data_IF_643971957860
#
_entry.id   IF_643971957860
#
_cell.length_a   1.000
_cell.length_b   1.000
_cell.length_c   1.000
_cell.angle_alpha   90.00
_cell.angle_beta   90.00
_cell.angle_gamma   90.00
#
_symmetry.space_group_name_H-M   'P 1'
#
loop_
_entity.id
_entity.type
_entity.pdbx_description
1 polymer ?
#
# COMPACT_ATOMS: atom_id res chain seq x y z
N UNK A 1 -45.54 40.08 5.85
CA UNK A 1 -46.80 40.98 6.53
C UNK A 1 -47.15 42.01 5.76
N UNK A 2 -47.94 41.92 5.31
CA UNK A 2 -49.00 43.34 4.31
C UNK A 2 -50.07 43.78 5.00
N UNK A 3 -50.30 45.23 5.04
CA UNK A 3 -51.11 45.98 5.80
C UNK A 3 -52.55 45.40 4.94
N UNK A 4 -53.40 44.97 5.73
CA UNK A 4 -54.47 45.07 5.13
C UNK A 4 -55.84 45.43 5.89
N UNK A 5 -57.12 45.71 6.31
CA UNK A 5 -58.08 45.68 7.48
C UNK A 5 -57.53 46.57 8.48
N UNK A 6 -56.51 47.52 8.06
CA UNK A 6 -55.94 48.18 9.35
C UNK A 6 -55.54 47.80 10.21
N UNK A 7 -54.71 46.23 9.86
CA UNK A 7 -53.79 45.67 11.05
C UNK A 7 -53.05 44.38 9.50
N UNK A 8 -51.17 44.46 10.05
CA UNK A 8 -50.69 43.69 9.32
C UNK A 8 -51.03 42.37 9.48
N UNK A 9 -51.34 41.83 8.06
CA UNK A 9 -51.66 40.44 8.06
C UNK A 9 -50.36 39.37 7.86
N UNK A 10 -50.51 38.04 7.80
CA UNK A 10 -49.82 37.18 7.81
C UNK A 10 -50.77 35.90 7.07
N UNK A 11 -51.91 35.57 7.69
CA UNK A 11 -52.40 34.67 6.97
C UNK A 11 -53.09 34.28 6.02
N UNK A 12 -53.37 33.32 4.79
CA UNK A 12 -54.22 34.02 4.13
C UNK A 12 -55.48 34.25 4.04
N UNK A 13 -56.35 35.15 3.14
CA UNK A 13 -57.52 35.20 3.65
C UNK A 13 -58.45 36.22 3.12
N UNK A 14 -59.68 36.47 3.30
CA UNK A 14 -59.89 37.68 2.53
C UNK A 14 -60.40 38.90 3.76
N UNK A 15 -59.32 39.74 3.33
CA UNK A 15 -59.47 41.35 4.11
C UNK A 15 -60.11 42.66 3.21
N UNK A 16 -61.23 43.41 4.31
CA UNK A 16 -62.09 44.75 3.58
C UNK A 16 -61.13 45.63 4.73
N UNK A 17 -61.04 46.54 3.52
CA UNK A 17 -60.43 47.93 4.03
C UNK A 17 -61.67 48.57 3.28
N UNK A 18 -62.29 49.81 4.18
CA UNK A 18 -63.00 50.84 4.30
C UNK A 18 -62.31 52.47 3.77
N UNK A 19 -62.50 53.05 2.66
CA UNK A 19 -62.35 54.00 1.87
C UNK A 19 -63.30 55.27 1.91
N UNK A 20 -63.17 55.79 3.39
CA UNK A 20 -63.86 57.04 3.43
C UNK A 20 -63.90 57.85 1.98
N UNK A 21 -65.40 58.62 1.48
CA UNK A 21 -65.15 59.54 0.22
C UNK A 21 -65.68 60.71 0.74
N UNK A 22 -65.22 61.75 0.28
CA UNK A 22 -65.64 62.57 0.88
C UNK A 22 -67.12 63.84 0.24
N UNK A 23 -67.82 62.49 0.08
CA UNK A 23 -69.85 62.45 -0.12
C UNK A 23 -70.21 61.62 0.89
N UNK A 24 -69.33 60.92 1.67
CA UNK A 24 -70.00 60.54 2.73
C UNK A 24 -70.31 58.84 2.77
N UNK A 25 -70.35 58.21 0.98
CA UNK A 25 -70.31 57.02 0.55
C UNK A 25 -69.04 56.39 0.92
N UNK A 26 -68.77 55.35 1.71
CA UNK A 26 -68.06 54.76 1.69
C UNK A 26 -67.53 53.66 0.69
N UNK A 27 -66.11 53.47 0.52
CA UNK A 27 -65.69 52.55 -0.99
C UNK A 27 -65.16 51.15 -0.50
N UNK A 28 -65.89 49.89 -0.37
CA UNK A 28 -64.98 48.92 0.40
C UNK A 28 -64.15 48.18 -0.75
N UNK A 29 -62.93 48.55 -0.05
CA UNK A 29 -61.76 47.13 -0.91
C UNK A 29 -61.78 45.73 -0.47
N UNK A 30 -62.05 45.38 -0.95
CA UNK A 30 -61.98 43.29 -0.78
C UNK A 30 -60.33 43.12 -1.06
N UNK A 31 -59.67 42.68 -0.39
CA UNK A 31 -58.46 41.90 -1.17
C UNK A 31 -58.09 40.39 -0.59
N UNK A 32 -58.14 39.39 -1.21
CA UNK A 32 -57.67 38.24 -0.99
C UNK A 32 -56.07 38.59 -1.19
N UNK A 33 -55.88 37.83 0.24
CA UNK A 33 -54.26 37.56 0.67
C UNK A 33 -54.20 36.03 0.14
N UNK A 34 -52.86 35.51 -0.78
CA UNK A 34 -52.78 34.31 -0.56
C UNK A 34 -51.09 34.23 -0.14
N UNK A 35 -50.94 33.34 0.64
CA UNK A 35 -49.38 33.26 1.46
C UNK A 35 -49.13 31.86 0.68
N UNK A 36 -48.07 32.23 0.11
CA UNK A 36 -46.72 31.12 -0.64
C UNK A 36 -46.03 30.67 0.37
N UNK A 37 -45.78 29.09 0.48
CA UNK A 37 -44.99 28.51 1.25
C UNK A 37 -43.50 28.48 0.86
N UNK A 38 -43.06 28.48 2.10
CA UNK A 38 -41.35 28.33 1.91
C UNK A 38 -41.42 26.87 2.39
N UNK A 39 -40.54 26.20 1.33
CA UNK A 39 -39.84 25.07 1.46
C UNK A 39 -38.64 24.72 2.36
N UNK A 40 -38.37 24.09 3.14
CA UNK A 40 -37.44 23.65 3.74
C UNK A 40 -37.17 22.45 3.35
N UNK A 41 -35.26 22.10 2.27
CA UNK A 41 -35.11 20.31 1.74
C UNK A 41 -33.95 20.38 2.58
N UNK A 42 -34.08 18.92 3.01
CA UNK A 42 -33.12 18.33 3.36
C UNK A 42 -32.22 17.45 2.87
N UNK A 43 -30.99 17.85 2.75
CA UNK A 43 -30.40 16.88 1.80
C UNK A 43 -28.80 16.58 2.80
N UNK A 44 -28.43 15.13 2.13
CA UNK A 44 -26.72 15.02 2.60
C UNK A 44 -26.10 14.90 1.25
N UNK A 45 -24.69 15.20 1.44
CA UNK A 45 -23.61 14.85 0.39
C UNK A 45 -22.14 14.35 1.24
N UNK A 46 -21.53 13.59 0.44
CA UNK A 46 -20.55 13.01 0.64
C UNK A 46 -19.55 13.30 -0.38
N UNK A 47 -18.29 13.58 0.24
CA UNK A 47 -17.06 13.82 -0.50
C UNK A 47 -15.65 13.01 0.16
N UNK A 48 -14.37 12.87 -0.41
CA UNK A 48 -13.38 12.39 0.42
C UNK A 48 -12.33 13.44 0.59
N UNK A 49 -11.73 13.42 1.48
CA UNK A 49 -10.44 14.68 1.99
C UNK A 49 -9.71 14.97 0.57
N UNK A 50 -10.07 16.09 0.64
CA UNK A 50 -8.81 16.35 -0.33
C UNK A 50 -10.26 17.11 -1.69
N UNK A 51 -11.22 16.31 -2.01
CA UNK A 51 -12.44 16.36 -2.70
C UNK A 51 -12.91 17.43 -2.49
N UNK A 52 -13.83 18.40 -3.20
CA UNK A 52 -14.77 19.69 -3.13
C UNK A 52 -15.99 19.56 -3.51
N UNK A 53 -17.12 19.83 -2.78
CA UNK A 53 -18.33 20.04 -3.77
C UNK A 53 -19.27 21.29 -3.48
N UNK A 54 -19.41 22.07 -4.61
CA UNK A 54 -20.34 22.69 -4.87
C UNK A 54 -21.62 23.31 -3.86
N UNK A 55 -21.39 23.45 -2.50
CA UNK A 55 -22.64 24.02 -1.82
C UNK A 55 -22.52 25.53 -1.06
N UNK A 56 -23.75 25.98 -0.97
CA UNK A 56 -23.93 27.38 -0.43
C UNK A 56 -23.58 28.49 -1.20
N UNK A 57 -23.47 28.12 -2.78
CA UNK A 57 -22.45 29.16 -3.86
C UNK A 57 -21.03 29.62 -3.58
N UNK A 58 -20.51 28.44 -2.83
CA UNK A 58 -18.90 28.14 -2.87
C UNK A 58 -18.62 26.81 -3.01
N UNK A 59 -17.21 26.17 -3.58
CA UNK A 59 -16.65 25.10 -3.41
C UNK A 59 -16.36 24.86 -1.69
N UNK A 60 -17.04 23.68 -1.26
CA UNK A 60 -16.70 23.49 0.14
C UNK A 60 -15.62 21.88 0.01
N UNK A 61 -15.04 21.85 1.17
CA UNK A 61 -13.51 20.96 1.58
C UNK A 61 -14.08 20.45 3.58
N UNK A 62 -14.80 21.06 3.97
CA UNK A 62 -15.18 20.33 5.21
C UNK A 62 -16.34 19.91 5.39
N UNK A 63 -16.27 19.52 6.23
CA UNK A 63 -17.78 18.56 7.04
C UNK A 63 -18.46 19.47 7.70
N UNK A 64 -19.71 20.06 7.28
CA UNK A 64 -20.62 20.96 7.77
C UNK A 64 -22.21 21.01 7.55
N UNK A 65 -22.76 21.77 7.59
CA UNK A 65 -24.10 22.38 7.08
C UNK A 65 -24.09 23.22 6.22
N UNK A 66 -24.65 23.49 5.27
CA UNK A 66 -24.59 24.20 3.98
C UNK A 66 -25.75 24.69 3.14
N UNK A 67 -26.12 25.89 3.04
CA UNK A 67 -27.28 26.67 2.67
C UNK A 67 -27.15 27.26 1.43
N UNK A 68 -28.58 26.51 -0.01
CA UNK A 68 -28.62 27.08 -0.93
C UNK A 68 -29.66 27.77 -0.92
N UNK A 69 -30.57 29.14 -1.54
CA UNK A 69 -31.67 29.55 -2.05
C UNK A 69 -31.71 28.93 -3.54
N UNK A 70 -32.85 28.45 -3.42
CA UNK A 70 -33.84 28.69 -4.34
C UNK A 70 -34.60 29.53 -4.96
N UNK A 71 -35.11 30.22 -5.80
CA UNK A 71 -35.92 31.51 -6.20
C UNK A 71 -37.17 30.69 -6.54
N UNK A 72 -38.16 31.26 -6.44
CA UNK A 72 -39.27 30.50 -6.82
C UNK A 72 -40.05 31.81 -7.40
N UNK A 73 -40.42 31.39 -8.64
CA UNK A 73 -41.65 32.36 -9.59
C UNK A 73 -42.66 33.56 -8.52
N UNK A 74 -42.71 32.98 -7.57
CA UNK A 74 -43.90 33.88 -6.69
C UNK A 74 -42.99 34.39 -5.74
N UNK A 75 -41.63 34.58 -5.98
CA UNK A 75 -40.66 35.45 -5.01
C UNK A 75 -40.66 34.75 -3.52
N UNK A 76 -40.60 33.69 -2.95
CA UNK A 76 -40.85 33.18 -1.92
C UNK A 76 -39.29 31.93 -2.00
N UNK A 77 -38.28 31.90 -1.83
CA UNK A 77 -37.35 31.41 -1.76
C UNK A 77 -37.96 29.98 -1.09
N UNK A 78 -37.27 28.99 -1.63
CA UNK A 78 -37.08 27.38 -0.91
C UNK A 78 -35.68 27.48 -0.44
N UNK A 79 -35.95 26.92 0.71
CA UNK A 79 -34.25 26.79 1.33
C UNK A 79 -33.79 25.02 1.01
N UNK A 80 -32.61 24.98 0.22
CA UNK A 80 -31.78 23.59 0.27
C UNK A 80 -30.83 23.80 1.82
N UNK A 81 -30.93 22.58 2.62
CA UNK A 81 -29.77 22.23 3.77
C UNK A 81 -29.29 20.99 3.51
N UNK A 82 -28.08 21.34 3.03
CA UNK A 82 -27.16 20.11 3.03
C UNK A 82 -26.38 19.79 3.75
N UNK A 83 -26.05 18.66 4.69
CA UNK A 83 -25.12 17.77 5.42
C UNK A 83 -24.38 17.45 4.57
N UNK A 84 -22.95 17.96 4.85
CA UNK A 84 -22.04 17.52 4.45
C UNK A 84 -21.04 16.73 5.03
N UNK A 85 -20.80 15.42 4.95
CA UNK A 85 -20.05 14.49 5.33
C UNK A 85 -18.33 14.65 4.13
N UNK A 86 -17.37 14.49 5.32
CA UNK A 86 -15.80 14.55 4.27
C UNK A 86 -15.32 12.94 5.13
N UNK A 87 -15.46 12.03 4.17
CA UNK A 87 -14.82 10.39 4.43
C UNK A 87 -12.73 10.89 4.33
N UNK A 88 -12.22 10.24 5.17
CA UNK A 88 -11.32 10.45 5.35
C UNK A 88 -10.31 9.33 4.41
N UNK A 89 -8.94 9.52 4.02
CA UNK A 89 -8.06 8.83 3.08
C UNK A 89 -7.05 8.20 3.87
N UNK A 90 -6.90 7.38 3.87
CA UNK A 90 -5.76 6.66 4.87
C UNK A 90 -4.41 6.42 3.92
N UNK A 91 -3.23 6.96 4.32
CA UNK A 91 -1.65 6.13 4.22
C UNK A 91 -1.31 5.21 4.90
N UNK A 92 -1.63 4.15 4.51
CA UNK A 92 -1.03 2.90 5.62
C UNK A 92 0.90 2.28 5.25
N UNK A 93 1.83 2.69 5.54
CA UNK A 93 2.93 2.40 5.45
C UNK A 93 3.38 1.07 5.70
N UNK A 94 4.41 0.34 4.65
CA UNK A 94 4.63 -1.32 4.84
C UNK A 94 5.79 -1.29 4.40
N UNK A 95 6.76 -2.35 4.72
CA UNK A 95 8.12 -2.72 4.37
C UNK A 95 7.64 -4.24 3.75
N UNK A 96 8.02 -4.23 3.09
CA UNK A 96 8.20 -5.85 2.34
C UNK A 96 9.94 -6.13 2.29
N UNK A 97 10.47 -7.75 1.78
CA UNK A 97 11.78 -7.77 1.69
C UNK A 97 11.89 -9.34 0.98
N UNK A 98 12.43 -9.57 -0.24
CA UNK A 98 12.66 -10.32 -1.03
C UNK A 98 14.09 -10.78 -1.48
N UNK A 99 14.77 -11.53 -1.84
CA UNK A 99 16.23 -12.21 -2.10
C UNK A 99 16.15 -11.62 -3.25
N UNK A 100 17.28 -11.24 -3.80
CA UNK A 100 18.01 -10.91 -5.31
C UNK A 100 17.05 -12.82 -6.33
N UNK A 101 16.81 -11.78 -7.58
CA UNK A 101 16.07 -12.88 -8.76
C UNK A 101 14.25 -13.55 -7.77
N UNK A 102 14.10 -12.99 -6.67
CA UNK A 102 12.91 -13.10 -6.12
C UNK A 102 11.90 -12.51 -7.54
N UNK A 103 10.43 -12.35 -6.93
CA UNK A 103 9.61 -11.09 -7.11
C UNK A 103 8.18 -10.91 -6.10
N UNK A 104 7.92 -9.91 -5.88
CA UNK A 104 6.95 -9.68 -5.27
C UNK A 104 5.22 -8.94 -6.00
N UNK A 105 4.14 -8.96 -5.63
CA UNK A 105 3.42 -8.35 -6.16
C UNK A 105 2.85 -6.64 -5.74
N UNK A 106 3.47 -6.10 -6.15
CA UNK A 106 3.34 -4.61 -5.33
C UNK A 106 2.60 -3.47 -6.56
N UNK A 107 1.67 -2.47 -6.48
CA UNK A 107 1.46 -1.75 -7.51
C UNK A 107 0.99 -2.31 -8.41
N UNK A 108 -0.07 -3.40 -8.45
CA UNK A 108 -0.19 -4.00 -9.76
C UNK A 108 0.42 -4.75 -10.54
N UNK A 109 1.99 -5.07 -9.99
CA UNK A 109 2.95 -5.66 -10.74
C UNK A 109 3.59 -6.30 -10.43
N UNK A 110 4.57 -7.79 -10.40
CA UNK A 110 5.41 -8.11 -9.84
C UNK A 110 6.98 -7.34 -10.17
N UNK A 111 7.61 -7.06 -8.67
CA UNK A 111 8.35 -6.17 -8.83
C UNK A 111 9.70 -7.20 -8.13
N UNK A 112 10.81 -6.82 -9.00
CA UNK A 112 12.00 -7.30 -8.66
C UNK A 112 13.36 -6.24 -8.13
N UNK A 113 13.13 -5.46 -8.16
CA UNK A 113 13.59 -4.10 -7.44
C UNK A 113 13.72 -3.13 -6.48
N UNK A 114 14.22 -2.95 -5.14
CA UNK A 114 14.28 -2.10 -4.22
C UNK A 114 13.52 -1.13 -4.91
N UNK A 115 12.59 -0.24 -3.71
CA UNK A 115 11.74 0.90 -4.49
C UNK A 115 10.63 1.09 -3.41
N UNK A 116 10.21 2.38 -3.88
CA UNK A 116 8.75 2.36 -3.63
C UNK A 116 7.49 1.95 -4.04
N UNK A 117 6.32 1.70 -3.65
CA UNK A 117 5.17 1.17 -4.44
C UNK A 117 4.00 1.44 -3.78
N UNK A 118 2.95 1.89 -4.54
CA UNK A 118 1.77 2.07 -4.36
C UNK A 118 1.03 0.90 -4.82
N UNK A 119 -0.21 0.97 -3.87
CA UNK A 119 -1.39 0.41 -4.41
C UNK A 119 -2.98 1.03 -3.20
N UNK A 120 -3.72 1.05 -4.06
CA UNK A 120 -4.83 1.97 -3.87
C UNK A 120 -5.61 0.49 -3.54
N UNK A 121 -6.85 1.06 -2.28
CA UNK A 121 -8.00 -0.15 -1.67
C UNK A 121 -8.79 0.66 -1.83
N UNK A 122 -9.98 0.64 -2.50
CA UNK A 122 -11.28 1.01 -2.59
C UNK A 122 -11.75 0.91 -1.35
N UNK A 123 -12.37 1.65 -0.89
CA UNK A 123 -13.22 1.86 -0.02
C UNK A 123 -14.86 1.70 0.19
N UNK A 124 -15.99 1.30 0.80
CA UNK A 124 -17.27 1.23 1.12
C UNK A 124 -17.65 2.54 0.64
N UNK A 125 -17.11 3.32 0.90
CA UNK A 125 -17.57 4.79 0.55
C UNK A 125 -16.52 5.73 -0.66
N UNK A 126 -16.14 4.98 -1.49
CA UNK A 126 -15.68 5.36 -2.62
C UNK A 126 -14.18 6.54 -2.15
N UNK A 127 -13.60 6.60 -1.42
CA UNK A 127 -12.48 7.04 -0.88
C UNK A 127 -11.32 6.13 -0.74
N UNK A 128 -10.41 6.70 -1.14
CA UNK A 128 -9.67 5.03 -2.06
C UNK A 128 -8.39 5.29 -0.47
N UNK A 129 -7.85 4.07 0.10
CA UNK A 129 -6.70 4.25 0.88
C UNK A 129 -5.77 3.47 0.09
N UNK A 130 -4.42 4.42 0.45
CA UNK A 130 -3.18 3.89 -0.29
C UNK A 130 -1.66 3.31 0.54
N UNK A 131 -1.90 2.71 -0.18
CA UNK A 131 -0.63 1.67 0.78
C UNK A 131 0.34 1.78 0.17
N UNK A 132 1.66 2.22 1.15
CA UNK A 132 3.01 2.66 0.29
C UNK A 132 4.15 1.67 0.82
N UNK A 133 4.17 1.33 -0.14
CA UNK A 133 5.23 -0.71 0.14
C UNK A 133 6.66 0.22 0.40
N UNK A 134 7.28 0.15 1.08
CA UNK A 134 8.98 0.28 0.86
C UNK A 134 9.62 -1.15 0.68
N UNK A 135 9.91 -1.52 -0.49
CA UNK A 135 10.60 -3.00 -1.04
C UNK A 135 12.06 -2.69 -0.98
N UNK A 136 12.40 -3.65 -0.24
CA UNK A 136 14.12 -3.84 -0.01
C UNK A 136 14.72 -5.34 -0.70
N UNK A 137 15.69 -5.56 -1.68
CA UNK A 137 16.04 -7.00 -2.43
C UNK A 137 17.34 -7.23 -1.23
N UNK A 138 17.35 -8.13 -0.47
CA UNK A 138 18.57 -8.58 0.11
C UNK A 138 19.76 -9.26 -1.28
N UNK A 139 20.60 -8.97 -1.25
CA UNK A 139 21.43 -9.76 -2.22
C UNK A 139 21.57 -11.30 -1.72
N UNK A 140 22.03 -11.81 -2.92
CA UNK A 140 22.68 -13.54 -2.80
C UNK A 140 23.74 -13.25 -3.38
N UNK A 141 24.73 -14.25 -2.12
CA UNK A 141 25.95 -14.25 -2.70
C UNK A 141 26.66 -15.79 -3.28
N UNK A 142 27.16 -15.61 -4.35
CA UNK A 142 28.26 -16.79 -4.51
C UNK A 142 29.69 -16.92 -4.10
N UNK A 143 30.18 -17.33 -3.35
CA UNK A 143 31.27 -17.46 -2.79
C UNK A 143 32.25 -18.92 -3.45
N UNK A 144 33.23 -18.60 -4.22
CA UNK A 144 34.30 -19.45 -4.81
C UNK A 144 35.37 -19.78 -3.81
N UNK A 145 35.26 -21.49 -3.84
CA UNK A 145 36.34 -22.03 -2.86
C UNK A 145 37.16 -22.77 -3.84
N UNK A 146 38.02 -23.44 -3.54
CA UNK A 146 39.13 -24.27 -3.75
C UNK A 146 39.46 -25.08 -2.82
N UNK A 147 39.53 -26.77 -2.63
CA UNK A 147 39.49 -27.87 -2.01
C UNK A 147 40.60 -28.87 -2.36
N UNK A 148 41.14 -29.33 -2.16
CA UNK A 148 42.00 -30.53 -2.16
C UNK A 148 42.59 -31.83 -1.38
N UNK A 149 42.34 -33.16 -1.94
CA UNK A 149 42.29 -33.97 -0.93
C UNK A 149 43.86 -34.83 -2.16
N UNK A 150 43.68 -36.35 -1.36
CA UNK A 150 44.43 -37.32 -2.07
C UNK A 150 44.16 -38.40 -2.50
N UNK A 151 44.56 -39.02 -3.34
CA UNK A 151 43.36 -40.19 -3.71
C UNK A 151 43.12 -40.89 -2.33
N UNK A 152 41.90 -41.64 -2.27
CA UNK A 152 41.46 -42.22 -1.25
C UNK A 152 40.82 -41.47 0.06
N UNK A 153 41.26 -40.10 0.15
CA UNK A 153 40.68 -39.01 0.72
C UNK A 153 39.28 -38.65 0.88
N UNK A 154 38.68 -38.43 1.68
CA UNK A 154 37.26 -38.25 1.39
C UNK A 154 37.01 -36.35 2.39
N UNK A 155 36.88 -35.36 2.01
CA UNK A 155 36.10 -34.39 2.21
C UNK A 155 34.49 -33.84 2.22
N UNK A 156 33.70 -33.02 3.07
CA UNK A 156 32.58 -33.15 3.35
C UNK A 156 32.17 -32.01 2.62
N UNK A 157 31.48 -31.89 1.50
CA UNK A 157 30.99 -30.90 0.45
C UNK A 157 29.60 -31.13 -0.36
N UNK A 158 28.52 -30.28 -0.44
CA UNK A 158 27.72 -30.24 -0.84
C UNK A 158 26.54 -31.65 0.07
N UNK A 159 26.55 -31.28 0.92
CA UNK A 159 26.08 -32.23 2.30
C UNK A 159 26.69 -33.77 2.46
N UNK A 160 27.61 -34.31 1.50
CA UNK A 160 28.26 -35.15 1.22
C UNK A 160 29.56 -35.75 1.23
N UNK A 161 29.96 -36.57 1.51
CA UNK A 161 31.23 -36.88 1.20
C UNK A 161 32.02 -37.33 0.12
N UNK A 162 33.00 -36.36 -0.21
CA UNK A 162 33.23 -36.25 -1.57
C UNK A 162 34.49 -37.19 -1.45
N UNK A 163 34.93 -37.70 -2.93
CA UNK A 163 35.95 -38.25 -3.33
C UNK A 163 36.56 -38.35 -4.78
N UNK A 164 35.82 -37.79 -5.64
CA UNK A 164 36.23 -37.60 -6.56
C UNK A 164 36.46 -35.92 -7.11
N UNK A 165 36.70 -35.72 -7.91
CA UNK A 165 37.06 -33.85 -8.10
C UNK A 165 36.13 -33.42 -9.20
N UNK A 166 35.47 -32.30 -8.79
CA UNK A 166 34.74 -31.59 -9.61
C UNK A 166 33.92 -30.24 -8.53
N UNK A 167 33.06 -29.79 -8.96
CA UNK A 167 32.47 -29.07 -8.57
C UNK A 167 30.99 -28.90 -7.04
N UNK A 168 30.99 -28.94 -6.22
CA UNK A 168 30.32 -28.97 -5.47
C UNK A 168 29.87 -27.72 -4.99
N UNK A 169 28.62 -27.60 -4.55
CA UNK A 169 27.37 -26.99 -4.01
C UNK A 169 27.10 -27.11 -2.69
N UNK A 170 27.63 -25.94 -1.14
CA UNK A 170 26.66 -25.72 -0.16
C UNK A 170 26.14 -24.78 -0.18
N UNK A 171 24.50 -24.37 0.55
CA UNK A 171 24.16 -23.70 0.51
C UNK A 171 24.16 -23.18 2.23
N UNK A 172 24.29 -21.80 2.48
CA UNK A 172 24.11 -20.82 3.93
C UNK A 172 23.32 -19.92 4.10
N UNK A 173 22.36 -20.37 4.56
CA UNK A 173 21.18 -19.76 5.41
C UNK A 173 21.86 -18.72 5.70
N UNK A 174 20.94 -17.67 5.47
CA UNK A 174 21.56 -15.81 5.79
C UNK A 174 20.12 -15.32 7.12
N UNK A 175 20.41 -14.57 7.51
CA UNK A 175 19.55 -14.00 9.21
C UNK A 175 18.64 -13.40 8.17
N UNK A 176 18.44 -13.18 6.34
CA UNK A 176 17.65 -12.45 5.95
C UNK A 176 16.71 -13.37 5.19
N UNK A 177 16.92 -14.80 5.11
CA UNK A 177 16.55 -15.84 4.57
C UNK A 177 16.71 -15.83 3.09
N UNK A 178 18.05 -14.84 2.86
CA UNK A 178 18.16 -15.04 1.15
C UNK A 178 20.04 -16.37 1.48
N UNK A 179 19.69 -17.51 0.47
CA UNK A 179 20.61 -18.17 1.09
C UNK A 179 21.89 -17.80 0.30
N UNK A 180 23.25 -17.77 1.16
CA UNK A 180 24.56 -17.92 0.38
C UNK A 180 24.76 -18.98 -0.20
N UNK A 181 25.41 -19.00 -1.50
CA UNK A 181 26.00 -20.30 -2.17
C UNK A 181 27.21 -20.35 -2.40
N UNK A 182 28.02 -21.50 -1.44
CA UNK A 182 29.43 -21.96 -1.69
C UNK A 182 30.00 -22.92 -2.64
N UNK A 183 30.82 -22.24 -3.72
CA UNK A 183 30.60 -23.22 -5.26
C UNK A 183 32.48 -23.54 -4.83
N UNK A 184 32.25 -24.84 -4.33
CA UNK A 184 33.81 -25.63 -4.14
C UNK A 184 34.16 -26.38 -5.16
N UNK A 185 35.50 -26.07 -5.84
CA UNK A 185 36.13 -26.75 -7.03
C UNK A 185 37.12 -27.72 -6.17
N UNK A 186 37.06 -29.02 -6.22
CA UNK A 186 37.63 -30.37 -5.57
C UNK A 186 38.11 -30.70 -6.34
N UNK A 187 40.06 -30.46 -5.90
CA UNK A 187 41.00 -31.43 -7.22
C UNK A 187 41.67 -32.66 -6.25
N UNK A 188 41.57 -33.37 -6.84
CA UNK A 188 41.86 -34.77 -6.32
C UNK A 188 43.40 -35.06 -6.86
N UNK A 189 44.67 -35.06 -5.63
CA UNK A 189 45.72 -35.33 -6.16
C UNK A 189 46.31 -36.48 -6.42
N UNK A 190 46.80 -37.32 -7.46
CA UNK A 190 47.22 -38.82 -7.08
C UNK A 190 48.10 -39.35 -6.06
N UNK A 191 47.65 -40.11 -5.98
CA UNK A 191 48.78 -40.85 -4.70
C UNK A 191 49.86 -41.64 -5.50
N UNK A 192 51.35 -41.66 -5.71
CA UNK A 192 52.26 -42.82 -6.63
C UNK A 192 52.65 -43.88 -5.73
N UNK A 193 52.87 -44.91 -6.25
CA UNK A 193 53.67 -45.80 -5.55
C UNK A 193 55.23 -45.70 -6.22
N UNK A 194 56.38 -45.77 -5.44
CA UNK A 194 57.61 -45.76 -6.08
C UNK A 194 57.87 -47.03 -5.62
N UNK A 195 58.49 -48.24 -6.80
CA UNK A 195 58.88 -49.45 -6.08
C UNK A 195 60.46 -49.51 -6.01
N UNK A 196 60.87 -49.69 -5.23
CA UNK A 196 62.79 -49.27 -5.16
C UNK A 196 63.08 -51.10 -4.78
N UNK A 197 64.21 -51.71 -5.26
CA UNK A 197 64.86 -52.95 -5.29
C UNK A 197 66.09 -52.62 -4.31
N UNK A 198 66.48 -52.60 -2.99
CA UNK A 198 67.51 -52.81 -3.09
C UNK A 198 68.54 -54.28 -2.53
N UNK A 199 69.75 -54.51 -2.66
CA UNK A 199 70.25 -55.52 -2.56
C UNK A 199 71.75 -55.62 -1.16
N UNK A 200 71.42 -56.49 -0.45
CA UNK A 200 72.15 -56.18 0.87
C UNK A 200 73.42 -57.77 0.68
N UNK A 201 74.62 -57.72 0.99
CA UNK A 201 75.08 -58.73 1.76
C UNK A 201 74.89 -59.50 3.20
N UNK A 202 75.14 -61.12 3.20
CA UNK A 202 74.61 -61.28 4.17
C UNK A 202 75.77 -61.18 5.50
N UNK A 203 74.65 -60.20 6.35
CA UNK A 203 75.01 -60.00 7.60
C UNK A 203 75.35 -58.20 7.80
N UNK A 204 75.13 -57.40 6.81
CA UNK A 204 74.96 -56.29 6.48
C UNK A 204 73.16 -56.03 6.92
N UNK A 205 73.12 -54.42 6.80
CA UNK A 205 71.43 -53.90 7.55
C UNK A 205 71.40 -52.52 6.56
N UNK A 206 70.26 -52.76 6.11
CA UNK A 206 69.60 -51.51 5.48
C UNK A 206 68.89 -50.54 5.96
N UNK A 207 68.73 -49.45 5.85
CA UNK A 207 67.09 -48.60 6.60
C UNK A 207 65.96 -48.44 5.64
N UNK A 208 65.51 -49.11 5.88
CA UNK A 208 63.80 -49.41 5.17
C UNK A 208 62.82 -49.14 5.84
N UNK A 209 61.42 -48.39 5.41
CA UNK A 209 60.44 -48.03 6.64
C UNK A 209 60.86 -47.30 7.98
N UNK A 210 61.98 -46.43 8.18
CA UNK A 210 62.14 -46.45 9.18
C UNK A 210 62.60 -47.32 10.26
N UNK A 211 62.82 -48.43 10.09
CA UNK A 211 64.38 -49.38 10.78
C UNK A 211 64.89 -50.16 9.75
N UNK A 212 66.07 -50.51 10.44
CA UNK A 212 67.27 -51.70 10.20
C UNK A 212 66.44 -52.69 10.05
N UNK A 213 66.28 -53.32 8.51
CA UNK A 213 66.27 -54.68 8.00
C UNK A 213 67.45 -55.36 7.93
N UNK A 214 67.66 -56.54 8.41
CA UNK A 214 68.95 -57.56 8.69
C UNK A 214 68.35 -59.10 7.88
N UNK A 215 69.67 -59.59 7.08
CA UNK A 215 69.39 -60.98 6.75
C UNK A 215 69.66 -62.03 7.42
#
# INVERSE_FOLDING_TARGET
SILLGGASQTTAGIYFDTLATNKGCDSVLRTTLTVNPVYLTNLTAEICQGESILLGGANQTTAGIYYDTLSTNKGCDSVLRTTLTVNPVYLTNLTAEICQGESILLGGSNQTTAGIYYDTLSTNKGCDSVLRTTLTVNPVYLTNLTAEICQGESILLGGASQITAGIYYDTLSTSKGCDSVLRTTLTVNPVYLTNLTAEICQGESILLGGSNQTT
#
